data_IF_594847621209
#
_entry.id   IF_594847621209
#
_cell.length_a   1.000
_cell.length_b   1.000
_cell.length_c   1.000
_cell.angle_alpha   90.00
_cell.angle_beta   90.00
_cell.angle_gamma   90.00
#
_symmetry.space_group_name_H-M   'P 1'
#
loop_
_entity.id
_entity.type
_entity.pdbx_description
1 polymer ?
#
# COMPACT_ATOMS: atom_id res chain seq x y z
N UNK A 1 14.86 9.42 -2.05
CA UNK A 1 13.88 10.27 -2.41
C UNK A 1 12.63 9.33 -2.65
N UNK A 2 11.65 9.58 -1.65
CA UNK A 2 10.25 8.75 -1.73
C UNK A 2 9.29 9.31 -2.71
N UNK A 3 8.99 9.06 -3.92
CA UNK A 3 7.99 10.18 -4.49
C UNK A 3 6.54 9.40 -4.15
N UNK A 4 6.07 10.04 -2.99
CA UNK A 4 4.88 9.36 -2.53
C UNK A 4 3.83 9.65 -3.84
N UNK A 5 3.04 8.84 -4.04
CA UNK A 5 1.74 9.33 -5.25
C UNK A 5 0.94 9.32 -4.52
N UNK A 6 -0.26 10.54 -4.79
CA UNK A 6 -2.13 9.93 -4.26
C UNK A 6 -2.32 9.15 -5.32
N UNK A 7 -2.79 8.17 -5.13
CA UNK A 7 -3.66 7.58 -6.07
C UNK A 7 -5.08 7.84 -5.12
N UNK A 8 -5.88 8.07 -6.14
CA UNK A 8 -7.34 8.09 -5.55
C UNK A 8 -8.21 6.55 -6.35
N UNK A 9 -8.22 6.04 -5.11
CA UNK A 9 -8.98 4.29 -5.38
C UNK A 9 -10.35 4.75 -6.02
N UNK A 10 -10.56 3.98 -6.82
CA UNK A 10 -11.73 3.38 -7.53
C UNK A 10 -12.13 2.08 -6.85
N UNK A 11 -13.24 1.91 -5.79
CA UNK A 11 -13.50 0.59 -4.90
C UNK A 11 -14.45 -0.06 -6.03
N UNK A 12 -13.74 -0.66 -6.70
CA UNK A 12 -14.26 -1.90 -7.03
C UNK A 12 -13.96 -3.10 -6.38
N UNK A 13 -15.13 -3.86 -5.18
CA UNK A 13 -14.99 -4.89 -4.80
C UNK A 13 -13.94 -4.43 -3.77
N UNK A 14 -13.79 -3.50 -2.84
CA UNK A 14 -12.59 -2.91 -1.91
C UNK A 14 -11.57 -3.48 -1.95
N UNK A 15 -10.92 -3.14 -2.94
CA UNK A 15 -9.39 -3.94 -3.55
C UNK A 15 -8.85 -2.12 -4.35
N UNK A 16 -8.08 -2.00 -3.48
CA UNK A 16 -7.53 -0.48 -4.21
C UNK A 16 -5.89 -1.02 -4.58
N UNK A 17 -5.89 -0.21 -6.09
CA UNK A 17 -4.52 -0.19 -6.93
C UNK A 17 -3.61 0.61 -6.79
N UNK A 18 -2.33 0.02 -6.74
CA UNK A 18 -1.29 1.18 -7.18
C UNK A 18 -0.11 0.25 -8.02
N UNK A 19 0.10 1.73 -9.28
CA UNK A 19 0.95 1.43 -10.30
C UNK A 19 2.06 2.22 -10.25
N UNK A 20 3.28 1.99 -10.92
CA UNK A 20 4.13 3.01 -11.28
C UNK A 20 4.98 2.28 -12.42
N UNK A 21 5.85 3.46 -13.30
CA UNK A 21 6.59 3.00 -14.22
C UNK A 21 7.97 3.09 -14.23
N UNK A 22 8.44 3.78 -12.83
CA UNK A 22 10.23 4.10 -12.60
C UNK A 22 10.50 2.54 -12.19
N UNK A 23 11.55 2.50 -13.70
CA UNK A 23 12.59 0.97 -13.75
C UNK A 23 13.11 0.53 -12.06
N UNK A 24 13.36 1.59 -11.51
CA UNK A 24 14.43 1.50 -10.23
C UNK A 24 13.76 1.00 -9.23
N UNK A 25 12.53 1.10 -9.18
CA UNK A 25 11.48 1.16 -8.25
C UNK A 25 11.13 -0.21 -7.96
N UNK A 26 11.33 -1.17 -6.66
CA UNK A 26 11.05 -2.84 -6.61
C UNK A 26 9.98 -2.59 -5.47
N UNK A 27 9.70 -1.50 -4.59
CA UNK A 27 8.89 -1.27 -3.13
C UNK A 27 7.59 -0.72 -3.59
N UNK A 28 6.47 -1.17 -2.97
CA UNK A 28 5.31 -0.46 -2.93
C UNK A 28 4.91 -0.52 -1.54
N UNK A 29 4.83 0.50 -0.77
CA UNK A 29 4.23 0.27 0.65
C UNK A 29 3.19 1.11 0.69
N UNK A 30 1.93 0.30 1.33
CA UNK A 30 0.81 0.67 1.97
C UNK A 30 0.60 1.50 3.13
N UNK A 31 -0.15 2.43 2.91
CA UNK A 31 -0.50 3.20 4.30
C UNK A 31 -2.34 3.38 4.53
N UNK A 32 -2.53 3.88 5.86
CA UNK A 32 -3.67 4.84 5.88
C UNK A 32 -3.43 5.52 6.79
N UNK A 33 -4.44 6.72 6.25
CA UNK A 33 -4.56 7.63 7.17
C UNK A 33 -5.15 7.81 8.53
N UNK A 34 -4.22 8.48 9.84
CA UNK A 34 -4.79 8.63 10.86
C UNK A 34 -5.79 9.77 11.01
N UNK A 35 -6.78 9.80 11.39
CA UNK A 35 -7.82 11.08 12.14
C UNK A 35 -7.02 11.81 12.65
N UNK A 36 -5.92 11.55 13.61
CA UNK A 36 -5.20 12.35 14.06
C UNK A 36 -3.93 12.45 13.62
N UNK A 37 -3.80 13.94 13.34
CA UNK A 37 -2.76 14.62 13.13
C UNK A 37 -2.48 14.59 11.62
N UNK A 38 -2.98 13.80 10.83
CA UNK A 38 -2.92 13.52 9.50
C UNK A 38 -1.61 12.64 9.57
N UNK A 39 -1.25 11.77 10.67
CA UNK A 39 -0.16 10.67 10.96
C UNK A 39 -0.47 9.56 9.54
N UNK A 40 0.43 8.72 8.98
CA UNK A 40 0.41 7.86 8.50
C UNK A 40 0.57 6.66 9.12
N UNK A 41 -0.19 5.39 9.10
CA UNK A 41 0.44 3.76 9.56
C UNK A 41 0.88 2.99 8.69
N UNK A 42 1.94 2.76 8.66
CA UNK A 42 2.21 1.71 7.19
C UNK A 42 1.37 0.11 7.55
N UNK A 43 0.87 -0.03 6.62
CA UNK A 43 -0.05 -1.69 6.65
C UNK A 43 0.53 -3.08 5.99
N UNK A 44 1.98 -2.25 5.58
CA UNK A 44 2.78 -3.11 4.53
C UNK A 44 3.01 -3.07 3.74
N UNK A 45 4.21 -3.77 2.95
CA UNK A 45 4.79 -3.12 1.36
C UNK A 45 4.63 -4.87 0.72
N UNK A 46 5.06 -4.59 -1.06
CA UNK A 46 5.64 -5.30 -1.17
C UNK A 46 6.17 -5.22 -2.21
N UNK A 47 7.47 -6.23 -1.66
CA UNK A 47 8.95 -5.86 -2.48
C UNK A 47 9.47 -6.73 -3.10
N UNK A 48 9.53 -6.67 -4.78
CA UNK A 48 9.41 -7.41 -6.06
C UNK A 48 8.49 -8.37 -5.74
N UNK A 49 8.18 -9.40 -5.74
CA UNK A 49 7.54 -10.78 -5.63
C UNK A 49 6.62 -10.70 -3.93
N UNK A 50 7.41 -10.10 -3.15
CA UNK A 50 7.14 -10.23 -1.26
C UNK A 50 6.21 -9.70 -0.97
N UNK A 51 5.21 -10.15 -0.56
CA UNK A 51 4.07 -10.06 0.15
C UNK A 51 3.88 -9.50 1.74
N UNK A 52 4.34 -8.48 2.17
CA UNK A 52 4.36 -8.16 3.44
C UNK A 52 3.15 -7.56 4.37
N UNK A 53 2.82 -8.04 4.90
CA UNK A 53 1.62 -7.22 6.15
C UNK A 53 2.74 -7.21 7.48
N UNK A 54 2.11 -5.77 8.12
CA UNK A 54 2.45 -5.22 8.97
C UNK A 54 1.70 -6.55 10.28
N UNK A 55 2.15 -6.93 11.25
CA UNK A 55 1.71 -7.75 12.38
C UNK A 55 0.21 -7.29 12.58
N UNK A 56 -0.15 -6.59 13.16
CA UNK A 56 -1.36 -6.04 13.18
C UNK A 56 -2.32 -5.75 12.43
N UNK A 57 -2.08 -5.89 10.63
CA UNK A 57 -2.47 -5.70 9.67
C UNK A 57 -3.21 -7.20 9.22
N UNK A 58 -1.92 -8.10 9.31
CA UNK A 58 -1.97 -8.89 8.86
C UNK A 58 -3.41 -10.21 8.40
N UNK A 59 -4.03 -10.03 9.15
CA UNK A 59 -5.69 -10.65 9.65
C UNK A 59 -6.95 -9.55 8.61
N UNK A 60 -6.22 -8.38 9.05
CA UNK A 60 -7.31 -7.37 7.76
C UNK A 60 -7.11 -6.80 6.69
N UNK A 61 -5.87 -7.11 6.43
CA UNK A 61 -5.61 -7.01 4.78
C UNK A 61 -4.72 -8.01 4.13
N UNK A 62 -5.15 -7.94 2.48
CA UNK A 62 -4.34 -9.11 1.73
C UNK A 62 -3.49 -7.51 0.55
N UNK A 63 -1.97 -8.34 0.48
CA UNK A 63 -1.28 -7.61 -0.35
C UNK A 63 -1.50 -8.77 -1.85
N UNK A 64 -0.93 -7.98 -2.95
CA UNK A 64 -0.78 -8.65 -3.84
C UNK A 64 0.12 -7.89 -5.47
N UNK A 65 0.70 -8.48 -6.20
CA UNK A 65 1.54 -7.94 -7.33
C UNK A 65 2.98 -8.15 -7.24
N UNK A 66 3.27 -7.18 -7.78
CA UNK A 66 4.83 -6.89 -8.03
C UNK A 66 5.52 -5.69 -7.73
N UNK A 67 6.23 -5.03 -6.75
CA UNK A 67 6.52 -3.87 -6.48
C UNK A 67 7.48 -2.84 -7.28
N UNK A 68 7.68 -3.70 -9.19
CA UNK A 68 8.51 -3.08 -9.65
C UNK A 68 7.76 -2.65 -10.63
N UNK A 69 6.31 -3.02 -10.71
CA UNK A 69 4.83 -2.71 -11.62
C UNK A 69 3.56 -1.99 -11.03
N UNK A 70 2.85 -2.84 -10.38
CA UNK A 70 1.54 -3.09 -9.42
C UNK A 70 1.51 -3.68 -8.50
N UNK A 71 0.82 -3.10 -7.57
CA UNK A 71 0.38 -3.74 -6.26
C UNK A 71 -1.03 -3.32 -6.21
N UNK A 72 -1.86 -4.25 -5.11
CA UNK A 72 -2.96 -4.37 -5.05
C UNK A 72 -3.20 -4.50 -3.39
N UNK A 73 -4.20 -3.76 -2.62
CA UNK A 73 -4.48 -3.69 -1.14
C UNK A 73 -6.05 -4.27 -0.97
N UNK A 74 -5.91 -5.18 -0.65
CA UNK A 74 -7.23 -5.90 -0.38
C UNK A 74 -7.85 -5.25 1.32
N UNK A 75 -8.82 -4.80 1.47
CA UNK A 75 -9.24 -4.80 2.86
C UNK A 75 -10.15 -6.03 2.81
N UNK A 76 -9.79 -7.05 4.29
CA UNK A 76 -11.13 -7.83 4.41
C UNK A 76 -12.36 -7.09 5.65
N UNK A 77 -13.51 -7.74 5.54
CA UNK A 77 -14.29 -7.55 6.23
C UNK A 77 -14.44 -6.47 6.49
N UNK A 78 -15.00 -5.18 5.20
CA UNK A 78 -15.05 -3.89 5.58
C UNK A 78 -16.30 -3.46 7.03
N UNK A 79 -15.74 -2.55 7.80
CA UNK A 79 -16.36 -1.63 8.82
C UNK A 79 -16.19 -0.16 8.32
N UNK A 80 -17.14 0.11 9.46
CA UNK A 80 -17.55 1.87 8.95
C UNK A 80 -15.90 2.31 9.57
N UNK A 81 -15.65 1.78 10.19
CA UNK A 81 -13.99 2.38 10.81
C UNK A 81 -12.88 2.13 10.07
N UNK A 82 -12.50 1.56 9.04
CA UNK A 82 -12.21 1.42 7.82
C UNK A 82 -12.21 2.67 6.31
N UNK A 83 -13.31 3.08 6.73
CA UNK A 83 -13.36 4.89 5.84
C UNK A 83 -12.69 5.64 5.95
N UNK A 84 -11.78 5.17 5.79
CA UNK A 84 -10.16 6.22 6.14
C UNK A 84 -9.77 6.43 4.26
N UNK A 85 -8.89 7.56 4.22
CA UNK A 85 -8.10 7.33 3.09
C UNK A 85 -6.89 6.10 3.05
N UNK A 86 -6.45 6.21 2.25
CA UNK A 86 -5.32 5.34 1.91
C UNK A 86 -4.38 5.88 0.95
N UNK A 87 -3.04 5.24 0.86
CA UNK A 87 -2.58 5.94 0.02
C UNK A 87 -1.20 4.70 -0.58
N UNK A 88 -0.52 5.06 -1.35
CA UNK A 88 0.74 3.88 -1.57
C UNK A 88 1.96 4.73 -2.12
N UNK A 89 2.90 4.17 -1.94
CA UNK A 89 4.18 4.80 -2.09
C UNK A 89 5.09 4.03 -3.06
N UNK A 90 6.16 4.29 -3.85
CA UNK A 90 7.27 3.52 -4.72
C UNK A 90 8.23 3.76 -4.28
N UNK A 91 9.39 2.87 -4.00
CA UNK A 91 10.58 3.47 -3.38
C UNK A 91 11.94 2.68 -4.16
N UNK A 92 12.77 2.33 -4.27
CA UNK A 92 14.03 1.38 -4.45
C UNK A 92 14.47 1.18 -3.31
N UNK A 93 15.06 -0.06 -2.68
CA UNK A 93 15.56 -0.32 -1.46
C UNK A 93 17.28 -0.74 -2.32
N UNK A 94 18.23 0.65 -2.05
CA UNK A 94 19.63 0.14 -2.56
C UNK A 94 20.54 -0.50 -1.78
N UNK A 95 20.89 -1.54 -1.57
CA UNK A 95 21.71 -2.35 -0.63
C UNK A 95 22.75 -1.52 -1.13
N UNK A 96 23.36 -0.52 -0.01
CA UNK A 96 24.56 0.33 -0.11
C UNK A 96 25.82 -0.97 0.40
#
# INVERSE_FOLDING_TARGET
YCNIFRIISKLDNAELVCEHNIATYTIILWYKQTQANHGFILLGYIWNKHNVSEDNFSQKIKLDGYGTKSGSLKIKDLEASDSVMYYCAATQCDVQ
#
